data_IF_870144592688
#
_entry.id   IF_870144592688
#
_cell.length_a   1.000
_cell.length_b   1.000
_cell.length_c   1.000
_cell.angle_alpha   90.00
_cell.angle_beta   90.00
_cell.angle_gamma   90.00
#
_symmetry.space_group_name_H-M   'P 1'
#
loop_
_entity.id
_entity.type
_entity.pdbx_description
1 polymer ?
#
# COMPACT_ATOMS: atom_id res chain seq x y z
N UNK A 1 -1.03 -11.68 25.06
CA UNK A 1 -1.28 -11.12 23.78
C UNK A 1 -1.39 -12.03 22.81
N UNK A 2 -0.07 -12.38 21.92
CA UNK A 2 0.38 -12.89 20.70
C UNK A 2 0.15 -14.04 20.66
N UNK A 3 0.34 -15.03 21.84
CA UNK A 3 -0.08 -16.43 21.89
C UNK A 3 -2.25 -16.10 21.63
N UNK A 4 -2.95 -15.44 21.83
CA UNK A 4 -4.59 -15.41 21.86
C UNK A 4 -4.82 -14.88 20.71
N UNK A 5 -3.92 -14.18 20.04
CA UNK A 5 -4.01 -13.46 18.72
C UNK A 5 -3.60 -14.70 17.69
N UNK A 6 -2.45 -15.37 18.09
CA UNK A 6 -2.52 -16.39 17.12
C UNK A 6 -3.85 -18.05 16.77
N UNK A 7 -4.07 -17.78 18.30
CA UNK A 7 -4.94 -18.88 18.01
C UNK A 7 -6.69 -17.97 17.17
N UNK A 8 -6.67 -17.09 17.84
CA UNK A 8 -7.97 -16.40 16.90
C UNK A 8 -8.06 -16.69 15.51
N UNK A 9 -6.24 -16.03 14.53
CA UNK A 9 -5.99 -16.39 13.36
C UNK A 9 -6.10 -17.93 12.85
N UNK A 10 -5.86 -18.73 13.64
CA UNK A 10 -5.95 -20.04 13.19
C UNK A 10 -7.67 -20.39 12.73
N UNK A 11 -8.12 -19.67 13.85
CA UNK A 11 -9.77 -20.05 13.75
C UNK A 11 -10.50 -19.23 12.99
N UNK A 12 -9.96 -17.76 12.55
CA UNK A 12 -10.98 -17.21 12.11
C UNK A 12 -9.98 -16.34 11.01
N UNK A 13 -9.25 -16.67 10.17
CA UNK A 13 -8.38 -16.16 9.12
C UNK A 13 -8.86 -16.69 7.66
N UNK A 14 -9.10 -17.50 7.82
CA UNK A 14 -9.81 -18.23 6.90
C UNK A 14 -11.13 -17.58 6.30
N UNK A 15 -11.86 -16.99 7.13
CA UNK A 15 -13.36 -16.52 7.16
C UNK A 15 -13.22 -15.17 6.61
N UNK A 16 -12.28 -14.26 6.98
CA UNK A 16 -11.84 -13.12 6.07
C UNK A 16 -12.07 -12.60 5.12
N UNK A 17 -11.61 -14.05 4.22
CA UNK A 17 -11.50 -13.78 2.41
C UNK A 17 -12.96 -13.32 2.21
N UNK A 18 -13.70 -13.53 3.04
CA UNK A 18 -15.26 -13.75 1.82
C UNK A 18 -16.13 -12.72 2.75
N UNK A 19 -15.60 -11.96 4.06
CA UNK A 19 -16.16 -10.92 4.14
C UNK A 19 -16.34 -9.46 3.11
N UNK A 20 -17.77 -8.97 3.20
CA UNK A 20 -17.56 -7.73 2.11
C UNK A 20 -17.08 -6.73 2.52
N UNK A 21 -16.53 -5.95 1.14
CA UNK A 21 -15.74 -4.97 0.48
C UNK A 21 -15.87 -3.81 1.31
N UNK A 22 -16.85 -3.72 2.57
CA UNK A 22 -17.52 -2.49 3.09
C UNK A 22 -15.80 -1.55 3.51
N UNK A 23 -15.75 -2.58 5.06
CA UNK A 23 -14.39 -2.45 5.48
C UNK A 23 -13.69 -3.53 5.19
N UNK A 24 -12.25 -3.18 4.39
CA UNK A 24 -11.36 -3.89 3.91
C UNK A 24 -10.99 -4.64 5.06
N UNK A 25 -11.11 -5.91 4.78
CA UNK A 25 -10.63 -7.10 6.05
C UNK A 25 -9.19 -7.71 6.15
N UNK A 26 -9.29 -7.75 4.32
CA UNK A 26 -7.91 -8.42 3.35
C UNK A 26 -7.41 -7.71 2.38
N UNK A 27 -6.06 -7.70 2.39
CA UNK A 27 -5.80 -6.50 0.77
C UNK A 27 -6.44 -6.46 0.18
N UNK A 28 -6.97 -7.99 -0.55
CA UNK A 28 -7.85 -8.19 -2.10
C UNK A 28 -9.28 -7.26 -1.89
N UNK A 29 -9.46 -6.43 -0.62
CA UNK A 29 -10.54 -5.99 -0.61
C UNK A 29 -10.78 -4.58 -0.58
N UNK A 30 -8.95 -4.03 -0.58
CA UNK A 30 -9.16 -2.18 -0.77
C UNK A 30 -9.47 -2.36 -1.87
N UNK A 31 -8.94 -2.65 -3.41
CA UNK A 31 -9.27 -1.33 -4.09
C UNK A 31 -11.12 -1.60 -4.78
N UNK A 32 -11.63 -2.52 -4.13
CA UNK A 32 -13.12 -2.37 -4.09
C UNK A 32 -13.61 -1.89 -3.48
N UNK A 33 -13.57 -0.88 -1.78
CA UNK A 33 -13.31 -0.55 -1.34
C UNK A 33 -13.29 1.45 -2.25
N UNK A 34 -11.95 0.90 -3.14
CA UNK A 34 -11.48 2.43 -3.63
C UNK A 34 -12.52 2.37 -4.72
N UNK A 35 -13.09 1.88 -5.19
CA UNK A 35 -14.21 1.38 -6.35
C UNK A 35 -15.27 2.85 -6.28
N UNK A 36 -15.86 2.23 -4.18
CA UNK A 36 -17.40 2.71 -3.37
C UNK A 36 -16.92 4.86 -3.43
N UNK A 37 -15.45 4.56 -2.85
CA UNK A 37 -14.97 5.62 -2.54
C UNK A 37 -15.28 7.13 -3.66
N UNK A 38 -14.62 6.79 -5.02
CA UNK A 38 -14.25 6.91 -5.90
C UNK A 38 -15.92 7.48 -6.60
N UNK A 39 -16.96 6.60 -6.43
CA UNK A 39 -18.42 6.61 -7.10
C UNK A 39 -18.84 7.92 -5.63
N UNK A 40 -18.71 7.92 -4.67
CA UNK A 40 -19.01 8.61 -2.95
C UNK A 40 -18.31 10.42 -3.68
N UNK A 41 -17.40 10.05 -4.14
CA UNK A 41 -16.20 11.37 -4.17
C UNK A 41 -17.36 12.39 -5.26
N UNK A 42 -16.71 13.74 -4.91
CA UNK A 42 -17.10 14.83 -5.55
C UNK A 42 -16.17 15.23 -7.19
N UNK A 43 -14.76 14.54 -7.31
CA UNK A 43 -14.26 14.49 -8.54
C UNK A 43 -13.97 12.72 -8.85
N UNK A 44 -14.61 12.15 -8.59
CA UNK A 44 -14.69 10.87 -9.17
C UNK A 44 -13.06 10.36 -9.23
N UNK A 45 -12.28 10.79 -8.58
CA UNK A 45 -10.29 10.27 -8.68
C UNK A 45 -10.30 9.60 -7.38
N UNK A 46 -9.30 8.65 -7.65
CA UNK A 46 -8.65 7.88 -6.23
C UNK A 46 -7.41 8.02 -6.46
N UNK A 47 -6.76 7.59 -5.70
CA UNK A 47 -5.09 7.11 -5.37
C UNK A 47 -4.93 6.59 -4.17
N UNK A 48 -3.88 5.24 -4.84
CA UNK A 48 -3.71 4.15 -3.96
C UNK A 48 -1.93 4.58 -3.71
N UNK A 49 -1.62 4.79 -2.32
CA UNK A 49 -0.37 4.51 -2.30
C UNK A 49 0.32 2.78 -1.30
N UNK A 50 0.44 2.58 -1.95
CA UNK A 50 0.90 1.41 -1.58
C UNK A 50 2.73 1.31 -1.13
N UNK A 51 3.07 1.42 -0.02
CA UNK A 51 4.00 1.70 0.65
C UNK A 51 5.07 0.11 1.36
N UNK A 52 5.90 -0.41 1.00
CA UNK A 52 6.36 -2.42 0.89
C UNK A 52 6.79 -1.88 2.40
N UNK A 53 6.39 -3.12 2.39
CA UNK A 53 6.78 -3.50 3.86
C UNK A 53 6.62 -2.52 5.28
N UNK A 54 6.17 -1.49 5.01
CA UNK A 54 5.70 -0.76 6.58
C UNK A 54 4.79 -1.52 7.69
N UNK A 55 5.40 -1.44 8.63
CA UNK A 55 4.92 -2.23 9.92
C UNK A 55 3.96 -1.00 10.61
N UNK A 56 3.11 -1.34 11.55
CA UNK A 56 1.96 -0.92 12.29
C UNK A 56 3.05 0.42 12.97
N UNK A 57 4.34 -0.63 13.59
CA UNK A 57 5.21 0.58 14.63
C UNK A 57 5.69 1.97 13.57
N UNK A 58 5.97 1.37 12.84
CA UNK A 58 6.46 2.38 12.35
C UNK A 58 5.96 3.24 11.68
N UNK A 59 4.13 2.59 10.77
CA UNK A 59 3.63 3.39 10.26
C UNK A 59 3.13 4.51 12.00
N UNK A 60 2.91 4.66 12.69
CA UNK A 60 2.72 5.73 14.24
C UNK A 60 4.12 7.04 13.94
N UNK A 61 5.26 6.22 13.24
CA UNK A 61 6.28 7.53 13.31
C UNK A 61 6.17 8.04 11.88
N UNK A 62 5.58 7.50 10.75
CA UNK A 62 5.36 8.43 9.40
C UNK A 62 4.33 9.42 9.72
N UNK A 63 3.12 8.56 10.26
CA UNK A 63 1.75 9.34 10.63
C UNK A 63 1.80 10.42 11.29
N UNK A 64 3.15 10.51 12.18
CA UNK A 64 3.01 11.65 13.08
C UNK A 64 3.60 12.74 12.53
N UNK A 65 4.60 12.27 11.74
CA UNK A 65 5.76 13.34 10.93
C UNK A 65 4.97 13.79 9.81
N UNK A 66 3.68 13.19 9.29
CA UNK A 66 2.64 13.41 8.44
C UNK A 66 2.33 14.80 8.83
N UNK A 67 1.53 14.11 9.98
CA UNK A 67 0.72 15.49 10.70
C UNK A 67 1.60 16.92 10.86
N UNK A 68 2.82 16.55 11.44
CA UNK A 68 3.33 17.65 11.86
C UNK A 68 4.12 18.99 10.47
N UNK A 69 3.87 18.08 9.28
CA UNK A 69 4.17 18.70 8.19
C UNK A 69 2.94 19.12 7.66
N UNK A 70 2.22 18.63 7.48
CA UNK A 70 0.54 18.67 7.11
C UNK A 70 -0.32 19.18 7.89
N UNK A 71 -0.60 20.24 8.55
CA UNK A 71 -1.23 20.32 9.88
C UNK A 71 -2.51 20.72 9.58
N UNK A 72 -2.91 20.48 8.38
CA UNK A 72 -4.61 20.40 7.73
C UNK A 72 -4.66 19.16 7.77
N UNK A 73 -3.73 17.91 7.37
CA UNK A 73 -4.15 16.88 6.49
C UNK A 73 -5.39 15.79 7.99
N UNK A 74 -6.21 15.49 7.42
CA UNK A 74 -7.36 14.69 7.77
C UNK A 74 -7.23 13.12 7.69
N UNK A 75 -6.49 12.52 8.79
CA UNK A 75 -6.35 10.80 8.25
C UNK A 75 -7.55 10.36 8.93
N UNK A 76 -8.35 9.36 8.81
CA UNK A 76 -8.80 8.16 8.77
C UNK A 76 -8.17 6.80 8.99
N UNK A 77 -8.33 6.35 9.95
CA UNK A 77 -7.31 4.48 10.09
C UNK A 77 -8.40 3.51 10.30
N UNK A 78 -7.91 2.75 9.68
CA UNK A 78 -8.53 1.41 10.41
C UNK A 78 -7.24 0.52 9.86
N UNK A 79 -7.61 -1.12 10.18
CA UNK A 79 -6.51 -2.16 10.28
C UNK A 79 -6.94 -3.33 8.78
N UNK A 80 -6.15 -3.65 8.18
CA UNK A 80 -6.48 -4.80 7.53
C UNK A 80 -5.22 -6.16 7.22
N UNK A 81 -6.09 -7.04 7.42
CA UNK A 81 -4.64 -8.23 6.98
C UNK A 81 -4.00 -8.50 6.00
N UNK A 82 -2.81 -8.32 5.74
CA UNK A 82 -2.25 -8.90 5.11
C UNK A 82 -2.05 -10.67 4.92
N UNK A 83 -1.83 -11.01 3.17
CA UNK A 83 -1.82 -12.75 3.07
C UNK A 83 -0.73 -13.20 4.11
N UNK A 84 -1.43 -14.41 4.40
CA UNK A 84 -0.21 -15.12 4.85
C UNK A 84 -0.03 -16.36 3.80
N UNK A 85 1.26 -16.46 3.76
CA UNK A 85 2.34 -15.93 4.31
C UNK A 85 2.25 -14.47 3.47
N UNK A 86 3.60 -13.55 4.52
CA UNK A 86 3.52 -11.80 4.18
C UNK A 86 4.65 -11.82 3.14
N UNK A 87 4.29 -11.98 1.95
CA UNK A 87 4.83 -11.68 0.73
C UNK A 87 4.54 -10.86 -0.11
N UNK A 88 5.32 -9.77 -0.63
CA UNK A 88 5.49 -8.81 -1.01
C UNK A 88 4.47 -9.34 -2.78
N UNK A 89 5.07 -10.31 -2.86
CA UNK A 89 4.55 -10.37 -4.71
C UNK A 89 3.33 -10.98 -4.26
N UNK A 90 3.00 -11.79 -3.54
CA UNK A 90 1.36 -12.23 -2.97
C UNK A 90 0.16 -11.13 -2.90
N UNK A 91 0.77 -10.23 -1.52
CA UNK A 91 0.24 -9.44 -1.27
C UNK A 91 -0.16 -8.07 -1.88
N UNK A 92 1.11 -7.59 -3.21
CA UNK A 92 1.18 -6.33 -4.11
C UNK A 92 -0.32 -6.95 -5.47
N UNK A 93 0.20 -8.04 -5.72
CA UNK A 93 -0.52 -8.38 -6.23
C UNK A 93 -2.26 -8.77 -6.16
N UNK A 94 -2.74 -9.33 -5.07
CA UNK A 94 -3.63 -8.93 -4.56
C UNK A 94 -4.78 -7.94 -4.39
N UNK A 95 -3.40 -6.49 -4.19
CA UNK A 95 -4.06 -5.46 -3.72
C UNK A 95 -4.58 -4.79 -5.20
N UNK A 96 -3.40 -5.10 -6.46
CA UNK A 96 -3.80 -4.21 -7.73
C UNK A 96 -4.70 -5.22 -8.60
N UNK A 97 -5.31 -6.33 -8.22
CA UNK A 97 -6.33 -7.32 -8.74
C UNK A 97 -7.27 -6.93 -8.17
N UNK A 98 -7.40 -6.91 -6.77
CA UNK A 98 -8.77 -7.33 -6.49
C UNK A 98 -8.95 -8.60 -6.10
N UNK A 99 -8.25 -9.70 -6.26
CA UNK A 99 -8.57 -10.89 -6.19
C UNK A 99 -7.08 -11.67 -4.64
N UNK A 100 -8.34 -12.72 -4.17
CA UNK A 100 -7.49 -13.72 -3.46
C UNK A 100 -6.37 -14.27 -4.31
N UNK A 101 -5.26 -14.58 -3.56
CA UNK A 101 -3.98 -15.10 -4.77
C UNK A 101 -4.14 -16.46 -5.68
N UNK A 102 -5.35 -17.21 -5.15
CA UNK A 102 -5.64 -18.42 -6.13
C UNK A 102 -5.81 -18.12 -7.54
N UNK A 103 -5.83 -16.61 -8.08
CA UNK A 103 -6.69 -16.31 -8.70
C UNK A 103 -5.14 -15.90 -9.72
N UNK A 104 -4.08 -16.01 -9.44
CA UNK A 104 -2.68 -15.48 -9.82
C UNK A 104 -1.50 -16.63 -9.38
N UNK A 105 -2.19 -18.13 -9.48
CA UNK A 105 -0.95 -18.70 -9.19
C UNK A 105 0.45 -19.03 -10.38
N UNK A 106 0.17 -18.20 -10.91
CA UNK A 106 1.36 -18.35 -12.09
C UNK A 106 2.32 -17.61 -12.32
N UNK A 107 1.48 -16.17 -11.58
CA UNK A 107 2.50 -14.67 -11.35
C UNK A 107 2.96 -14.85 -10.11
N UNK A 108 2.59 -16.18 -8.83
CA UNK A 108 2.59 -15.52 -7.13
C UNK A 108 4.02 -15.32 -7.04
N UNK A 109 4.83 -15.67 -7.52
CA UNK A 109 6.23 -15.27 -6.97
C UNK A 109 7.23 -13.80 -8.09
N UNK A 110 6.35 -13.10 -8.39
CA UNK A 110 6.84 -11.95 -9.07
C UNK A 110 5.94 -10.93 -8.86
N UNK A 111 6.17 -9.35 -9.01
CA UNK A 111 5.53 -8.48 -9.15
C UNK A 111 5.38 -7.29 -10.33
N UNK A 112 5.58 -8.16 -11.54
CA UNK A 112 6.03 -7.59 -13.01
C UNK A 112 4.24 -6.99 -13.26
N UNK A 113 3.65 -7.78 -12.54
CA UNK A 113 1.90 -7.78 -13.41
C UNK A 113 1.30 -7.08 -12.75
N UNK A 114 1.33 -6.16 -11.59
CA UNK A 114 0.89 -5.49 -10.96
C UNK A 114 0.44 -3.88 -11.84
N UNK A 115 0.88 -3.27 -12.37
CA UNK A 115 0.34 -2.25 -13.39
C UNK A 115 -0.45 -2.73 -14.32
N UNK A 116 -0.47 -3.83 -14.79
CA UNK A 116 -1.32 -4.76 -15.51
C UNK A 116 -2.53 -4.85 -15.09
N UNK A 117 -2.74 -5.97 -13.50
CA UNK A 117 -3.85 -6.40 -12.89
C UNK A 117 -4.30 -4.96 -12.56
N UNK A 118 -3.69 -3.51 -12.11
CA UNK A 118 -4.33 -2.52 -11.78
C UNK A 118 -5.31 -1.55 -12.77
N UNK A 119 -4.47 -1.84 -14.04
CA UNK A 119 -5.73 -1.63 -15.18
C UNK A 119 -6.61 -2.55 -15.55
N UNK A 120 -6.22 -4.11 -15.49
CA UNK A 120 -7.97 -4.76 -15.41
C UNK A 120 -8.41 -4.24 -14.23
N UNK A 121 -8.46 -4.36 -13.23
CA UNK A 121 -9.60 -4.30 -12.25
C UNK A 121 -9.97 -2.40 -12.46
N UNK A 122 -9.84 -1.55 -12.65
CA UNK A 122 -10.60 -0.87 -13.36
C UNK A 122 -10.92 -0.81 -14.50
N UNK A 123 -10.50 -1.24 -15.52
CA UNK A 123 -11.61 -1.56 -16.74
C UNK A 123 -12.73 -2.69 -16.50
N UNK A 124 -12.27 -3.51 -15.32
CA UNK A 124 -13.70 -4.40 -14.74
C UNK A 124 -14.66 -3.56 -14.02
N UNK A 125 -14.13 -2.26 -13.44
CA UNK A 125 -15.55 -1.64 -13.25
C UNK A 125 -15.75 -0.29 -13.93
N UNK A 126 -15.44 -0.22 -15.47
CA UNK A 126 -15.65 0.63 -16.26
C UNK A 126 -14.95 2.20 -16.89
N UNK A 127 -13.53 2.13 -16.34
CA UNK A 127 -12.74 3.19 -16.71
C UNK A 127 -11.95 2.14 -17.92
N UNK A 128 -12.00 3.42 -18.62
CA UNK A 128 -11.01 2.73 -19.68
C UNK A 128 -8.94 2.91 -19.35
N UNK A 129 -8.65 2.29 -20.07
CA UNK A 129 -6.97 2.21 -19.71
C UNK A 129 -6.40 3.38 -19.60
N UNK A 130 -6.98 4.70 -20.26
CA UNK A 130 -6.37 5.88 -19.81
C UNK A 130 -6.73 6.50 -18.64
N UNK A 131 -7.65 6.15 -18.26
CA UNK A 131 -7.67 6.90 -17.42
C UNK A 131 -7.21 6.10 -16.06
N UNK A 132 -6.31 5.28 -16.50
CA UNK A 132 -5.62 4.33 -14.90
C UNK A 132 -3.88 4.82 -15.34
N UNK A 133 -3.25 5.41 -13.73
CA UNK A 133 -1.97 5.12 -14.06
C UNK A 133 -1.35 4.14 -13.19
N UNK A 134 -0.60 3.53 -13.13
CA UNK A 134 0.43 2.97 -12.34
C UNK A 134 2.24 2.96 -12.26
N UNK A 135 2.34 3.51 -11.03
CA UNK A 135 3.55 3.57 -11.32
C UNK A 135 4.62 2.86 -9.56
N UNK A 136 5.30 2.09 -9.75
CA UNK A 136 6.38 1.76 -8.56
C UNK A 136 8.01 2.53 -8.54
N UNK A 137 8.70 1.58 -7.28
CA UNK A 137 10.17 1.87 -7.62
C UNK A 137 10.01 3.53 -6.72
N UNK A 138 8.79 4.12 -5.97
CA UNK A 138 9.25 5.18 -5.73
C UNK A 138 9.48 5.58 -4.20
N UNK A 139 9.77 6.36 -4.06
CA UNK A 139 10.56 6.90 -2.23
C UNK A 139 12.15 7.93 -2.37
N UNK A 140 12.71 8.21 -3.53
CA UNK A 140 13.73 8.92 -3.62
C UNK A 140 13.26 10.27 -5.15
N UNK A 141 13.93 10.89 -5.07
CA UNK A 141 13.58 12.38 -5.87
C UNK A 141 13.13 12.98 -5.28
N UNK A 142 11.87 13.88 -6.65
CA UNK A 142 11.19 15.05 -6.38
C UNK A 142 9.56 14.43 -6.61
N UNK A 143 8.71 14.11 -5.93
CA UNK A 143 7.37 13.51 -4.98
C UNK A 143 6.73 14.56 -6.82
N UNK A 144 6.50 15.82 -6.97
CA UNK A 144 5.55 16.10 -7.96
C UNK A 144 6.55 16.03 -9.40
N UNK A 145 7.52 16.00 -9.81
CA UNK A 145 7.99 15.52 -11.10
C UNK A 145 7.45 14.37 -11.36
N UNK A 146 7.57 13.14 -10.85
CA UNK A 146 7.53 12.42 -10.71
C UNK A 146 5.37 11.85 -11.13
N UNK A 147 4.97 12.82 -10.46
CA UNK A 147 3.28 12.32 -10.42
C UNK A 147 3.08 13.32 -11.59
N UNK A 148 3.74 14.34 -12.30
CA UNK A 148 3.52 14.92 -14.05
C UNK A 148 3.77 14.14 -14.57
N UNK A 149 4.73 12.91 -14.84
CA UNK A 149 4.97 12.22 -15.64
C UNK A 149 4.19 10.84 -15.53
N UNK A 150 3.42 10.73 -14.78
CA UNK A 150 2.34 9.68 -14.69
C UNK A 150 1.27 9.93 -14.57
N UNK A 151 0.36 11.07 -14.11
CA UNK A 151 -0.62 11.69 -14.48
C UNK A 151 -1.31 12.67 -15.25
N UNK A 152 -1.53 12.56 -16.06
CA UNK A 152 -2.21 13.27 -16.57
C UNK A 152 -3.73 13.86 -16.58
N UNK A 153 -3.76 15.35 -16.08
CA UNK A 153 -4.61 16.10 -15.11
C UNK A 153 -5.81 15.73 -16.01
N UNK A 154 -7.32 16.04 -15.26
CA UNK A 154 -8.68 15.85 -15.98
C UNK A 154 -8.76 14.71 -16.51
N UNK A 155 -8.11 13.79 -16.95
CA UNK A 155 -8.28 12.16 -17.46
C UNK A 155 -7.86 11.22 -16.37
N UNK A 156 -6.63 10.92 -15.82
CA UNK A 156 -6.61 9.81 -15.01
C UNK A 156 -7.33 9.89 -14.07
N UNK A 157 -7.94 8.69 -13.45
CA UNK A 157 -9.09 8.71 -12.35
C UNK A 157 -8.59 7.93 -10.99
N UNK A 158 -7.73 6.71 -11.92
CA UNK A 158 -7.37 6.01 -10.60
C UNK A 158 -5.50 5.33 -10.37
N UNK A 159 -5.50 6.44 -9.79
CA UNK A 159 -3.75 6.09 -9.24
C UNK A 159 -3.21 5.07 -8.49
N UNK A 160 -2.37 4.26 -9.15
CA UNK A 160 -1.53 3.37 -8.03
C UNK A 160 -0.24 3.71 -8.21
N UNK A 161 0.34 3.68 -7.02
CA UNK A 161 1.69 4.07 -6.56
C UNK A 161 2.09 3.24 -5.46
N UNK A 162 3.54 3.24 -5.94
CA UNK A 162 4.53 1.74 -5.30
C UNK A 162 5.66 2.36 -4.56
N UNK A 163 5.78 2.97 -2.91
CA UNK A 163 6.84 3.40 -2.42
C UNK A 163 7.56 2.22 -1.99
N UNK A 164 8.89 2.19 -2.33
CA UNK A 164 9.23 0.85 -2.03
C UNK A 164 10.49 1.29 -0.61
N UNK A 165 10.76 2.11 -0.59
CA UNK A 165 12.15 3.11 0.12
C UNK A 165 12.07 2.47 1.93
N UNK A 166 11.20 1.92 2.49
CA UNK A 166 11.22 1.36 3.54
C UNK A 166 11.92 -0.27 3.33
N UNK A 167 11.32 -0.91 2.99
CA UNK A 167 12.10 -2.13 2.01
C UNK A 167 13.28 -2.30 1.57
N UNK A 168 13.73 -0.76 0.67
CA UNK A 168 15.12 -0.85 0.67
C UNK A 168 15.88 -0.40 2.20
N UNK A 169 15.58 0.51 2.74
CA UNK A 169 16.37 0.54 4.33
C UNK A 169 16.35 -0.64 4.95
N UNK A 170 14.89 -1.46 4.71
CA UNK A 170 14.98 -2.70 5.90
C UNK A 170 16.17 -3.99 5.43
N UNK A 171 16.26 -4.03 4.01
CA UNK A 171 17.31 -4.84 3.53
C UNK A 171 18.56 -4.23 3.17
N UNK A 172 19.35 -3.02 3.37
CA UNK A 172 20.08 -2.53 3.59
C UNK A 172 20.52 -2.12 5.47
N UNK A 173 19.70 -2.35 5.87
CA UNK A 173 19.55 -2.10 7.76
C UNK A 173 21.03 -3.46 7.93
N UNK A 174 22.24 -2.78 9.03
CA UNK A 174 23.31 -3.28 9.80
C UNK A 174 22.89 -3.45 11.43
N UNK A 175 21.83 -2.26 11.47
CA UNK A 175 21.90 -1.72 13.07
C UNK A 175 20.66 -1.89 13.70
N UNK A 176 20.03 -2.88 13.68
CA UNK A 176 19.39 -3.76 13.94
C UNK A 176 17.40 -2.39 13.84
N UNK A 177 16.23 -3.22 14.21
CA UNK A 177 15.55 -2.39 14.41
C UNK A 177 15.37 -0.72 14.94
N UNK A 178 16.29 -0.35 15.58
CA UNK A 178 16.53 0.84 16.13
C UNK A 178 17.07 1.37 15.11
N UNK A 179 18.30 1.36 14.30
CA UNK A 179 18.56 1.73 12.87
C UNK A 179 17.33 2.14 12.34
N UNK A 180 16.85 1.01 11.81
CA UNK A 180 15.64 1.26 10.56
C UNK A 180 14.75 2.57 11.40
N UNK A 181 13.80 2.34 12.59
CA UNK A 181 13.48 3.27 13.04
C UNK A 181 14.05 4.92 12.67
N UNK A 182 14.82 4.86 12.99
CA UNK A 182 15.85 6.06 12.56
C UNK A 182 15.72 6.56 11.32
N UNK A 183 16.06 5.60 10.37
CA UNK A 183 16.58 6.20 8.67
C UNK A 183 15.19 6.42 8.28
N UNK A 184 14.12 5.85 8.72
CA UNK A 184 12.31 5.68 8.37
C UNK A 184 11.78 7.13 8.79
N UNK A 185 12.32 7.75 9.90
CA UNK A 185 12.17 8.51 10.39
C UNK A 185 12.67 9.95 9.48
N UNK A 186 14.22 9.64 9.64
CA UNK A 186 14.50 10.79 8.63
C UNK A 186 14.66 10.70 7.12
N UNK A 187 13.95 9.64 6.34
CA UNK A 187 13.15 9.76 5.23
C UNK A 187 12.40 10.23 5.11
N UNK A 188 11.16 10.49 6.05
CA UNK A 188 9.92 10.59 5.97
C UNK A 188 9.81 12.37 6.13
N UNK A 189 10.86 12.73 7.10
CA UNK A 189 11.61 14.26 7.37
C UNK A 189 11.69 15.21 6.16
N UNK A 190 12.48 13.83 5.35
CA UNK A 190 12.89 14.76 3.58
C UNK A 190 11.66 15.56 2.91
N UNK A 191 10.41 14.81 3.31
CA UNK A 191 9.27 15.17 3.07
C UNK A 191 8.72 14.61 1.53
N UNK A 192 8.99 13.77 1.05
CA UNK A 192 8.55 12.91 -0.34
C UNK A 192 7.47 12.75 -0.02
N UNK A 193 7.15 11.92 0.81
CA UNK A 193 5.50 11.02 1.43
C UNK A 193 4.77 12.51 1.63
N UNK A 194 4.69 13.29 2.30
CA UNK A 194 4.24 14.37 2.76
C UNK A 194 3.64 15.09 1.57
N UNK A 195 4.61 15.65 0.52
CA UNK A 195 5.03 16.17 -0.43
C UNK A 195 3.93 15.57 -1.56
N UNK A 196 3.79 14.22 -2.17
CA UNK A 196 3.21 13.22 -2.91
C UNK A 196 1.62 12.93 -2.33
N UNK A 197 1.53 12.70 -1.16
CA UNK A 197 0.38 13.22 -0.50
C UNK A 197 -0.45 14.12 -0.83
N UNK A 198 0.17 15.27 -0.68
CA UNK A 198 -0.42 16.95 -0.68
C UNK A 198 -0.85 17.07 -1.64
N UNK A 199 0.37 16.74 -3.17
CA UNK A 199 0.12 17.05 -4.56
C UNK A 199 -1.31 16.43 -5.01
N UNK A 200 -1.69 15.02 -4.56
CA UNK A 200 -2.98 14.33 -5.00
C UNK A 200 -3.60 14.97 -4.88
N UNK A 201 -3.98 15.30 -2.95
CA UNK A 201 -4.71 16.46 -2.69
C UNK A 201 -4.62 17.43 -3.97
N UNK A 202 -3.56 17.93 -4.06
CA UNK A 202 -4.17 19.25 -4.96
C UNK A 202 -4.37 19.11 -6.57
N UNK A 203 -4.38 17.88 -7.06
CA UNK A 203 -5.17 17.24 -8.28
C UNK A 203 -6.29 16.99 -7.87
N UNK A 204 -6.95 16.98 -6.94
CA UNK A 204 -8.59 16.40 -6.11
C UNK A 204 -8.85 14.88 -6.27
N UNK A 205 -7.49 14.11 -5.73
CA UNK A 205 -7.60 12.66 -5.79
C UNK A 205 -7.80 12.85 -4.25
N UNK A 206 -9.28 11.46 -3.60
CA UNK A 206 -9.56 11.15 -2.45
C UNK A 206 -7.68 10.02 -2.16
N UNK A 207 -7.00 10.28 -1.69
CA UNK A 207 -5.84 9.70 -1.12
C UNK A 207 -5.84 8.58 -0.30
N UNK A 208 -5.63 6.81 -0.28
CA UNK A 208 -5.30 6.01 0.49
C UNK A 208 -4.01 5.60 0.48
N UNK A 209 -3.63 5.22 1.76
CA UNK A 209 -2.25 4.65 1.42
C UNK A 209 -2.56 3.71 2.66
N UNK A 210 -1.65 2.35 1.69
CA UNK A 210 -1.76 0.91 3.03
C UNK A 210 -0.56 0.46 2.72
N UNK A 211 0.07 -0.63 3.68
CA UNK A 211 1.08 -1.52 3.19
C UNK A 211 0.96 -2.81 3.16
N UNK A 212 1.20 -3.55 1.96
CA UNK A 212 1.14 -4.74 1.68
C UNK A 212 1.88 -5.89 2.57
N UNK A 213 2.52 -5.76 3.79
CA UNK A 213 2.81 -6.28 4.82
C UNK A 213 3.89 -5.75 5.95
N UNK A 214 3.82 -5.78 7.22
CA UNK A 214 4.84 -5.32 7.55
C UNK A 214 6.22 -6.30 7.87
N UNK A 215 7.36 -5.79 8.54
CA UNK A 215 7.97 -6.36 8.70
C UNK A 215 9.09 -6.57 10.08
N UNK A 216 9.53 -7.59 10.71
CA UNK A 216 10.40 -7.68 11.89
C UNK A 216 11.33 -8.76 12.19
N UNK A 217 12.46 -8.00 12.94
CA UNK A 217 13.60 -8.54 13.01
C UNK A 217 13.76 -10.03 13.69
N UNK A 218 14.56 -11.25 12.71
CA UNK A 218 14.31 -12.16 13.38
C UNK A 218 16.02 -12.78 13.49
N UNK A 219 16.07 -14.00 14.18
CA UNK A 219 17.82 -14.29 14.18
C UNK A 219 17.22 -15.85 13.54
N UNK A 220 18.41 -16.55 12.77
CA UNK A 220 18.06 -17.93 12.04
C UNK A 220 18.58 -18.57 13.03
N UNK A 221 17.85 -20.06 12.90
CA UNK A 221 18.54 -21.01 13.77
C UNK A 221 18.89 -22.22 13.12
N UNK A 222 19.58 -21.91 11.85
CA UNK A 222 19.66 -22.66 10.54
C UNK A 222 19.20 -23.15 9.82
N UNK A 223 18.98 -23.97 9.16
CA UNK A 223 18.63 -24.39 7.89
C UNK A 223 17.66 -25.97 7.68
N UNK A 224 16.41 -26.41 7.71
CA UNK A 224 15.49 -27.31 8.31
C UNK A 224 16.57 -28.27 7.05
N UNK A 225 16.84 -29.33 7.62
CA UNK A 225 17.47 -30.96 6.44
C UNK A 225 15.99 -30.99 5.63
#
# INVERSE_FOLDING_TARGET
>A
LNTAFAAWLVDHYSSLMNLPPTNPAMLHHVPRRLVRDMEDSANGQVALIVVDGLSLDQWVTVRQILQKQNVHLMMRESATFAWIPTLTSVSRQSIFSGKPPLYFPSSINCTNSEGKLWTQFWEGQGLSRLDVAYQRGLGDGDAIDILDSVIHPGKTKAVGLVVDKIDKIMHGMQLGSAGMHNQIKQWCQGGFLTSLVAQLLAYGYDVWLTADHGNIQCNGKGRPL
#
